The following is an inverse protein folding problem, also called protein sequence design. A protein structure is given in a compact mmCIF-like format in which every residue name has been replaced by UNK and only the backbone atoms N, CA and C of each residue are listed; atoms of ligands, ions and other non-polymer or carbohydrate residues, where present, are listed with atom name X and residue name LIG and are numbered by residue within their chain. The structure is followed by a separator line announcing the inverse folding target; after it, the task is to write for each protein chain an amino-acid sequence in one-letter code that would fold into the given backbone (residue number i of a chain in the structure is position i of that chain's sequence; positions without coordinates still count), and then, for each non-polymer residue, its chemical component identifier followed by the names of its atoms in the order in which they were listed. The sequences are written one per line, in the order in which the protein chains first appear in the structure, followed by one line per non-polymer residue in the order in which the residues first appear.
data_IF_733221097722
#
_entry.id   IF_733221097722
#
_cell.length_a   1.000
_cell.length_b   1.000
_cell.length_c   1.000
_cell.angle_alpha   90.00
_cell.angle_beta   90.00
_cell.angle_gamma   90.00
#
_symmetry.space_group_name_H-M   'P 1'
#
loop_
_entity.id
_entity.type
_entity.pdbx_description
1 polymer ?
#
# COMPACT_ATOMS: atom_id res chain seq x y z
N UNK A 1 -14.59 2.35 -1.61
CA UNK A 1 -13.57 2.44 -2.59
C UNK A 1 -13.61 1.76 -3.65
N UNK A 2 -12.86 1.81 -4.81
CA UNK A 2 -13.20 1.07 -6.17
C UNK A 2 -11.10 0.09 -5.61
N UNK A 3 -11.38 -1.14 -5.63
CA UNK A 3 -10.07 -1.79 -5.62
C UNK A 3 -9.76 -2.88 -6.87
N UNK A 4 -8.43 -2.32 -7.26
CA UNK A 4 -7.97 -3.30 -8.24
C UNK A 4 -7.01 -3.94 -7.64
N UNK A 5 -7.03 -5.61 -7.61
CA UNK A 5 -6.03 -6.40 -7.51
C UNK A 5 -5.75 -7.42 -8.32
N UNK A 6 -6.43 -6.96 -9.41
CA UNK A 6 -5.78 -8.21 -10.94
C UNK A 6 -4.22 -8.45 -10.99
N UNK A 7 -3.59 -7.54 -10.29
CA UNK A 7 -2.21 -7.74 -10.77
C UNK A 7 -1.34 -7.89 -9.42
N UNK A 8 -1.66 -8.04 -8.16
CA UNK A 8 -1.25 -8.29 -7.19
C UNK A 8 -1.39 -10.23 -6.50
N UNK A 9 -0.69 -10.63 -6.37
CA UNK A 9 -0.30 -11.88 -5.88
C UNK A 9 -1.84 -12.49 -4.83
N UNK A 10 -1.80 -11.40 -3.59
CA UNK A 10 -2.47 -11.66 -2.55
C UNK A 10 -1.21 -12.24 -1.33
N UNK A 11 0.49 -11.89 -1.90
CA UNK A 11 1.04 -11.90 -0.49
C UNK A 11 1.37 -10.61 -0.05
N UNK A 12 1.21 -10.34 1.75
CA UNK A 12 1.85 -9.46 2.37
C UNK A 12 0.86 -9.22 3.20
N UNK A 13 0.59 -9.60 4.25
CA UNK A 13 -0.03 -9.20 5.28
C UNK A 13 0.15 -7.86 5.77
N UNK A 14 1.06 -7.06 5.49
CA UNK A 14 0.88 -5.11 5.75
C UNK A 14 0.25 -4.77 4.49
N UNK A 15 0.49 -5.47 3.76
CA UNK A 15 -0.42 -5.01 1.97
C UNK A 15 -1.62 -5.05 2.71
N UNK A 16 -2.26 -6.20 2.80
CA UNK A 16 -3.90 -6.53 3.09
C UNK A 16 -4.57 -5.67 4.11
N UNK A 17 -3.61 -5.35 5.42
CA UNK A 17 -3.56 -4.09 6.72
C UNK A 17 -3.91 -2.74 5.99
N UNK A 18 -2.60 -2.64 4.87
CA UNK A 18 -3.05 -0.88 4.41
C UNK A 18 -4.46 -0.95 3.35
N UNK A 19 -4.67 -1.91 2.95
CA UNK A 19 -5.42 -1.68 1.69
C UNK A 19 -6.62 -1.74 2.87
N UNK A 20 -7.09 -2.43 3.88
CA UNK A 20 -8.27 -2.39 4.84
C UNK A 20 -8.26 -1.27 5.23
N UNK A 21 -7.42 -0.32 5.68
CA UNK A 21 -7.17 1.33 6.52
C UNK A 21 -7.65 2.02 5.27
N UNK A 22 -7.15 1.71 4.19
CA UNK A 22 -7.61 2.81 2.93
C UNK A 22 -9.08 2.64 2.70
N UNK A 23 -9.54 1.37 3.00
CA UNK A 23 -11.26 1.40 2.47
C UNK A 23 -11.84 2.12 3.56
N UNK A 24 -11.03 2.44 4.93
CA UNK A 24 -12.17 3.24 5.81
C UNK A 24 -12.14 4.51 5.29
N UNK A 25 -11.04 5.44 4.74
CA UNK A 25 -10.99 6.99 4.53
C UNK A 25 -11.97 7.35 3.66
N UNK A 26 -12.58 7.91 3.51
CA UNK A 26 -13.74 8.72 2.56
C UNK A 26 -13.13 9.38 1.52
N UNK A 27 -11.49 10.07 1.89
CA UNK A 27 -11.05 10.70 1.05
C UNK A 27 -10.64 9.27 -0.25
N UNK A 28 -10.67 8.56 -0.13
CA UNK A 28 -9.66 7.50 -1.34
C UNK A 28 -10.92 6.92 -2.02
N UNK A 29 -10.55 7.37 -3.22
CA UNK A 29 -12.02 6.81 -4.41
C UNK A 29 -11.26 5.67 -5.16
N UNK A 30 -10.46 5.39 -5.37
CA UNK A 30 -9.46 4.18 -5.86
C UNK A 30 -8.20 3.69 -5.60
N UNK A 31 -8.06 2.28 -4.98
CA UNK A 31 -6.72 1.98 -4.77
C UNK A 31 -6.58 0.65 -6.18
N UNK A 32 -5.36 0.56 -6.44
CA UNK A 32 -4.92 -0.27 -7.19
C UNK A 32 -3.79 -1.03 -6.49
N UNK A 33 -3.61 -1.83 -6.27
CA UNK A 33 -2.42 -2.92 -5.97
C UNK A 33 -1.47 -3.87 -6.69
N UNK A 34 -0.07 -3.63 -7.04
CA UNK A 34 0.93 -4.47 -8.22
C UNK A 34 1.75 -4.97 -7.04
N UNK A 35 1.98 -6.33 -7.54
CA UNK A 35 3.33 -6.87 -6.62
C UNK A 35 4.63 -6.17 -7.85
N UNK A 36 4.99 -5.60 -6.66
CA UNK A 36 6.49 -5.13 -7.86
C UNK A 36 7.46 -6.21 -7.93
N UNK A 37 8.33 -6.08 -9.69
CA UNK A 37 9.27 -6.85 -9.86
C UNK A 37 10.34 -7.20 -8.69
N UNK A 38 10.27 -6.41 -7.77
CA UNK A 38 11.75 -7.20 -6.74
C UNK A 38 11.44 -7.85 -5.74
N UNK A 39 10.21 -8.04 -5.87
CA UNK A 39 9.96 -9.46 -4.96
C UNK A 39 10.44 -10.89 -5.07
N UNK A 40 11.26 -11.49 -3.73
CA UNK A 40 12.45 -12.29 -4.30
C UNK A 40 12.20 -13.26 -2.70
N UNK A 41 12.42 -14.66 -3.31
CA UNK A 41 12.84 -15.91 -1.76
C UNK A 41 14.34 -16.45 -1.90
N UNK A 42 15.02 -16.00 -0.96
CA UNK A 42 16.13 -16.93 -0.74
C UNK A 42 16.18 -17.56 0.30
N UNK A 43 17.51 -18.33 0.61
CA UNK A 43 17.64 -19.42 2.02
C UNK A 43 17.16 -18.86 3.41
N UNK A 44 17.71 -17.94 3.67
CA UNK A 44 17.30 -17.27 4.70
C UNK A 44 16.24 -16.36 5.03
N UNK A 45 15.69 -15.70 3.79
CA UNK A 45 14.49 -14.24 3.67
C UNK A 45 13.48 -14.57 2.90
N UNK A 46 12.28 -14.34 2.69
CA UNK A 46 11.69 -13.96 1.75
C UNK A 46 11.17 -12.50 1.72
N UNK A 47 11.29 -11.41 0.80
CA UNK A 47 11.02 -10.31 0.76
C UNK A 47 9.76 -10.27 -0.15
N UNK A 48 8.98 -9.78 -0.01
CA UNK A 48 7.71 -9.67 -0.91
C UNK A 48 7.81 -7.78 -0.85
N UNK A 49 7.52 -7.70 -2.05
CA UNK A 49 7.55 -6.20 -2.53
C UNK A 49 6.31 -5.78 -3.22
N UNK A 50 5.19 -4.67 -2.90
CA UNK A 50 4.15 -4.66 -3.61
C UNK A 50 3.72 -2.54 -3.64
N UNK A 51 3.30 -2.41 -5.01
CA UNK A 51 2.97 -1.40 -4.81
C UNK A 51 1.11 -0.69 -4.95
N UNK A 52 1.06 0.43 -4.21
CA UNK A 52 0.00 0.74 -4.13
C UNK A 52 -0.27 2.07 -4.46
N UNK A 53 -1.06 2.22 -5.56
CA UNK A 53 -1.91 3.29 -6.49
C UNK A 53 -2.85 3.44 -6.07
N UNK A 54 -3.16 5.23 -5.37
CA UNK A 54 -4.15 5.88 -4.99
C UNK A 54 -4.69 6.76 -5.79
N UNK A 55 -6.11 6.64 -5.55
CA UNK A 55 -6.53 8.26 -6.42
C UNK A 55 -7.51 8.72 -5.19
N UNK A 56 -7.12 10.11 -4.94
CA UNK A 56 -8.45 10.55 -4.04
C UNK A 56 -9.12 11.22 -4.20
N UNK A 57 -10.54 11.13 -3.59
CA UNK A 57 -11.78 12.04 -4.65
C UNK A 57 -11.18 13.18 -4.36
N UNK A 58 -12.33 13.92 -5.52
CA UNK A 58 -11.90 15.76 -5.56
C UNK A 58 -13.02 16.64 -4.93
N UNK A 59 -12.82 17.73 -4.81
CA UNK A 59 -13.72 18.34 -4.02
C UNK A 59 -14.64 19.55 -4.96
N UNK A 60 -15.69 19.03 -5.21
CA UNK A 60 -16.86 19.65 -6.36
C UNK A 60 -17.72 19.07 -6.24
N UNK A 61 -18.60 19.32 -7.06
CA UNK A 61 -20.15 18.82 -7.88
C UNK A 61 -19.56 17.62 -8.57
N UNK A 62 -18.04 18.06 -9.41
CA UNK A 62 -18.42 17.34 -10.79
C UNK A 62 -16.39 17.08 -11.08
N UNK A 63 -16.11 16.68 -9.97
CA UNK A 63 -14.97 16.29 -9.71
C UNK A 63 -13.51 17.22 -10.05
N UNK A 64 -13.56 18.52 -9.01
CA UNK A 64 -12.99 19.83 -8.78
C UNK A 64 -11.47 19.28 -8.87
N UNK A 65 -11.03 21.02 -9.03
CA UNK A 65 -8.99 20.85 -9.31
C UNK A 65 -8.43 20.33 -8.06
N UNK A 66 -9.13 20.34 -6.71
CA UNK A 66 -7.87 19.74 -5.86
C UNK A 66 -8.57 18.23 -5.27
N UNK A 67 -7.50 17.38 -5.16
CA UNK A 67 -7.86 16.24 -4.05
C UNK A 67 -8.10 16.49 -2.91
N UNK A 68 -9.36 15.71 -2.23
CA UNK A 68 -9.87 15.70 -0.83
C UNK A 68 -8.79 15.58 -0.03
N UNK A 69 -7.70 15.13 -0.18
CA UNK A 69 -6.54 14.53 0.65
C UNK A 69 -5.45 14.67 -0.21
N UNK A 70 -3.74 14.94 0.48
CA UNK A 70 -2.34 14.77 0.00
C UNK A 70 -2.24 13.25 0.61
N UNK A 71 -1.04 13.10 -0.43
CA UNK A 71 0.11 11.73 0.55
C UNK A 71 -0.07 12.50 1.77
N UNK A 72 0.62 13.26 2.16
CA UNK A 72 0.99 13.81 3.73
C UNK A 72 0.06 13.85 4.20
N UNK A 73 -1.49 13.65 4.08
CA UNK A 73 -2.29 13.65 4.97
C UNK A 73 -3.04 12.48 4.68
N UNK A 74 -2.42 11.66 3.92
CA UNK A 74 -2.39 10.23 4.08
C UNK A 74 -1.66 9.40 5.03
N UNK A 75 -0.92 9.79 5.34
CA UNK A 75 0.65 9.83 6.06
C UNK A 75 0.15 9.75 7.26
N UNK A 76 -0.44 11.25 7.66
CA UNK A 76 -1.01 11.43 9.26
C UNK A 76 -1.97 11.12 9.38
N UNK A 77 -2.71 10.07 8.63
CA UNK A 77 -4.19 9.12 8.82
C UNK A 77 -3.40 8.23 9.31
N UNK A 78 -2.33 7.05 8.63
CA UNK A 78 -2.03 6.10 8.57
C UNK A 78 -1.40 5.93 9.68
N UNK A 79 -0.96 6.78 10.13
CA UNK A 79 0.54 6.75 11.05
C UNK A 79 -0.22 6.95 12.51
N UNK A 80 -1.49 7.34 12.24
CA UNK A 80 -2.67 7.46 13.59
C UNK A 80 -3.23 5.78 13.80
N UNK A 81 -2.95 5.07 12.72
CA UNK A 81 -3.72 3.67 13.09
C UNK A 81 -2.33 2.92 13.76
N UNK A 82 -2.90 2.33 14.71
CA UNK A 82 -2.38 1.92 15.56
C UNK A 82 -1.35 0.36 15.19
N UNK A 83 -1.88 -0.16 14.11
CA UNK A 83 -1.48 -1.59 13.39
C UNK A 83 -0.23 -1.56 12.20
N UNK A 84 -0.66 0.43 11.82
CA UNK A 84 0.23 0.59 10.53
C UNK A 84 1.49 1.71 10.59
N UNK A 85 1.14 2.54 12.12
CA UNK A 85 2.24 3.65 12.16
C UNK A 85 2.51 4.26 11.12
N UNK A 86 3.73 5.36 11.62
CA UNK A 86 4.46 5.83 10.39
C UNK A 86 5.00 5.64 9.48
N UNK A 87 5.45 5.63 7.66
CA UNK A 87 6.32 5.30 6.57
C UNK A 87 7.71 5.28 7.35
N UNK A 88 8.33 4.67 6.80
CA UNK A 88 10.12 4.55 7.39
C UNK A 88 10.42 5.88 6.13
N UNK A 89 9.66 5.89 5.07
CA UNK A 89 10.03 7.61 4.36
C UNK A 89 8.74 8.24 3.61
N UNK A 90 8.50 8.78 3.49
CA UNK A 90 7.48 9.54 2.80
C UNK A 90 7.94 11.01 1.91
N UNK A 91 7.51 11.35 1.02
CA UNK A 91 7.37 12.61 0.32
C UNK A 91 6.20 12.61 -0.36
N UNK A 92 6.15 14.22 -1.29
CA UNK A 92 5.18 14.56 -2.07
C UNK A 92 4.57 13.43 -2.78
N UNK A 93 5.07 12.33 -3.40
CA UNK A 93 4.98 11.57 -4.40
C UNK A 93 4.91 9.68 -4.07
N UNK A 94 5.71 9.85 -2.75
CA UNK A 94 5.70 8.46 -2.08
C UNK A 94 5.71 8.39 -0.86
N UNK A 95 4.96 7.02 -0.41
CA UNK A 95 5.38 6.72 1.13
C UNK A 95 5.78 5.37 0.80
N UNK A 96 6.49 5.01 1.56
CA UNK A 96 7.42 3.69 1.48
C UNK A 96 7.07 3.02 2.91
N UNK A 97 6.32 1.73 2.98
CA UNK A 97 6.73 1.04 4.83
C UNK A 97 7.58 0.12 4.44
N UNK A 98 8.41 -0.71 5.43
CA UNK A 98 9.56 -1.61 5.52
C UNK A 98 9.08 -2.91 6.67
N UNK A 99 8.44 -3.86 7.13
CA UNK A 99 8.46 -4.43 7.70
C UNK A 99 9.06 -5.51 7.32
N UNK A 100 9.08 -6.38 8.57
CA UNK A 100 10.39 -7.68 9.18
C UNK A 100 9.44 -8.31 10.28
N UNK A 101 9.41 -9.41 10.22
CA UNK A 101 8.88 -10.49 10.74
C UNK A 101 9.23 -11.71 10.92
N UNK A 102 9.71 -12.39 12.02
CA UNK A 102 10.36 -13.42 11.75
C UNK A 102 8.92 -14.95 11.42
N UNK A 103 9.19 -15.52 10.91
CA UNK A 103 8.12 -16.87 10.92
C UNK A 103 8.88 -18.22 11.11
N UNK A 104 8.02 -18.44 11.82
CA UNK A 104 8.63 -19.87 12.35
C UNK A 104 7.47 -20.95 11.83
N UNK A 105 7.46 -22.20 10.92
CA UNK A 105 6.25 -22.79 10.29
C UNK A 105 6.60 -23.70 11.61
N UNK A 106 4.95 -24.26 11.79
CA UNK A 106 4.74 -25.47 13.05
C UNK A 106 5.96 -26.15 12.76
N UNK A 107 6.74 -27.33 11.93
CA UNK A 107 7.32 -27.87 11.38
C UNK A 107 8.57 -27.71 11.29
N UNK A 108 9.23 -26.46 11.61
CA UNK A 108 10.12 -26.43 11.36
C UNK A 108 11.13 -25.18 12.31
N UNK A 109 12.52 -25.86 12.50
CA UNK A 109 13.07 -25.53 13.79
C UNK A 109 13.60 -24.07 13.69
N UNK A 110 14.19 -23.67 12.13
CA UNK A 110 14.70 -22.34 11.52
C UNK A 110 13.75 -21.21 10.85
N UNK A 111 13.12 -20.67 11.78
CA UNK A 111 12.84 -19.55 11.00
C UNK A 111 13.11 -18.72 9.82
N UNK A 112 12.83 -18.33 8.75
CA UNK A 112 13.29 -17.62 8.10
C UNK A 112 12.60 -15.74 8.12
N UNK A 113 13.06 -14.94 7.92
CA UNK A 113 12.45 -13.87 7.71
C UNK A 113 12.18 -12.94 6.84
N UNK A 114 10.89 -12.60 7.01
CA UNK A 114 9.65 -12.18 5.90
C UNK A 114 10.41 -10.37 6.14
N UNK A 115 10.64 -10.09 5.02
CA UNK A 115 10.90 -9.04 4.77
C UNK A 115 9.70 -7.92 3.41
N UNK A 116 8.57 -6.94 4.14
CA UNK A 116 7.53 -6.76 3.27
C UNK A 116 7.98 -4.99 3.30
N UNK A 117 8.02 -4.87 1.63
CA UNK A 117 8.30 -3.66 1.62
C UNK A 117 6.96 -3.13 0.83
N UNK A 118 6.15 -1.75 1.39
CA UNK A 118 4.55 -1.37 0.24
C UNK A 118 5.51 -0.11 0.24
N UNK A 119 5.26 0.24 -1.00
CA UNK A 119 5.20 1.79 -1.41
C UNK A 119 3.68 1.86 -2.06
N UNK A 120 3.55 3.60 -1.88
CA UNK A 120 2.15 4.07 -1.70
C UNK A 120 2.66 4.93 -2.54
N UNK A 121 1.57 5.40 -4.14
CA UNK A 121 1.85 6.59 -4.91
C UNK A 121 0.33 6.94 -4.91
N UNK A 122 0.08 8.45 -4.97
CA UNK A 122 -0.37 9.08 -5.94
C UNK A 122 -0.71 8.97 -7.10
N UNK A 123 -1.82 8.30 -7.64
CA UNK A 123 -1.78 8.18 -8.66
C UNK A 123 -2.55 9.62 -9.29
N UNK A 124 -2.07 10.44 -10.00
CA UNK A 124 -2.63 11.52 -10.95
C UNK A 124 -3.99 11.14 -11.86
N UNK A 125 -4.67 11.13 -11.65
CA UNK A 125 -6.32 10.72 -12.27
C UNK A 125 -6.58 10.74 -13.18
N UNK A 126 -5.98 9.76 -13.64
CA UNK A 126 -6.21 9.71 -15.80
C UNK A 126 -6.72 8.15 -15.25
N UNK A 127 -8.01 7.86 -15.36
CA UNK A 127 -8.47 6.58 -15.47
C UNK A 127 -8.01 5.65 -16.59
N UNK A 128 -7.33 4.48 -16.34
CA UNK A 128 -6.98 4.01 -17.60
C UNK A 128 -7.62 3.18 -18.76
N UNK A 129 -9.01 3.83 -18.39
CA UNK A 129 -10.09 3.14 -19.55
C UNK A 129 -9.85 4.02 -20.64
N UNK A 130 -9.65 3.47 -21.82
CA UNK A 130 -9.42 4.20 -23.34
C UNK A 130 -8.06 4.59 -23.31
N UNK A 131 -7.45 3.98 -23.79
CA UNK A 131 -6.79 4.00 -25.22
C UNK A 131 -7.29 3.27 -26.80
#
# INVERSE_FOLDING_TARGET
MDLDTSRWSGDGAFTQLLIDALGTLDAVQRVRVEDAPASRADAGFSFISNEIFITFRRHGLLGGRRPRMTLAGLEFALAAHTDIGAPEYGDAGMLQYLRTERIVPPFQTRGYKLVEMVRIYAAAGRNPGKA
#
